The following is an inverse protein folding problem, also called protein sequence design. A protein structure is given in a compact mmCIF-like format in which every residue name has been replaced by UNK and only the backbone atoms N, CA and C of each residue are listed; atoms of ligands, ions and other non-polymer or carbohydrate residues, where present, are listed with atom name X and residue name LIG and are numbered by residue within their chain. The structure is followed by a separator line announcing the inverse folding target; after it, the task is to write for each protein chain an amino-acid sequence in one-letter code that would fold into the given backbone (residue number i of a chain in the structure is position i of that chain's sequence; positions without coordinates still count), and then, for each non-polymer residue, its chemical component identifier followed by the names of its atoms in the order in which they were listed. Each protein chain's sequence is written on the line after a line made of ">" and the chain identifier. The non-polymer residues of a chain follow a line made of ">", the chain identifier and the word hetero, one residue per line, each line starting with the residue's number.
data_IF_346364173117
#
_entry.id   IF_346364173117
#
_cell.length_a   1.000
_cell.length_b   1.000
_cell.length_c   1.000
_cell.angle_alpha   90.00
_cell.angle_beta   90.00
_cell.angle_gamma   90.00
#
_symmetry.space_group_name_H-M   'P 1'
#
loop_
_entity.id
_entity.type
_entity.pdbx_description
1 polymer ?
#
# COMPACT_ATOMS: atom_id res chain seq x y z
N UNK A 1 16.89 36.94 -45.37
CA UNK A 1 17.62 35.55 -44.31
C UNK A 1 16.12 34.82 -44.31
N UNK A 2 16.80 33.60 -44.32
CA UNK A 2 16.01 32.16 -44.19
C UNK A 2 15.93 31.18 -42.79
N UNK A 3 14.84 31.17 -42.60
CA UNK A 3 14.39 30.48 -41.11
C UNK A 3 14.89 29.03 -41.60
N UNK A 4 15.81 28.57 -40.47
CA UNK A 4 16.13 27.07 -40.85
C UNK A 4 15.08 26.18 -40.26
N UNK A 5 14.71 25.65 -41.20
CA UNK A 5 13.98 24.40 -40.62
C UNK A 5 14.96 22.68 -40.38
N UNK A 6 14.16 22.30 -39.48
CA UNK A 6 14.10 20.68 -39.16
C UNK A 6 15.99 20.42 -38.40
N UNK A 7 15.43 20.91 -37.18
CA UNK A 7 16.15 20.35 -36.06
C UNK A 7 15.40 19.34 -35.85
N UNK A 8 15.77 17.79 -35.83
CA UNK A 8 15.10 16.70 -34.94
C UNK A 8 15.18 16.75 -33.28
N UNK A 9 13.61 16.88 -33.44
CA UNK A 9 13.04 17.11 -31.90
C UNK A 9 13.52 15.24 -31.04
N UNK A 10 14.59 15.79 -30.71
CA UNK A 10 15.34 14.38 -29.66
C UNK A 10 14.18 14.02 -28.85
N UNK A 11 13.73 12.87 -29.18
CA UNK A 11 12.27 12.25 -28.32
C UNK A 11 12.82 11.55 -27.48
N UNK A 12 12.06 11.30 -26.17
CA UNK A 12 12.91 10.60 -25.03
C UNK A 12 12.56 9.12 -25.84
N UNK A 13 13.50 8.04 -25.37
CA UNK A 13 13.53 6.65 -25.98
C UNK A 13 12.84 6.04 -25.20
N UNK A 14 12.02 6.47 -23.71
CA UNK A 14 11.36 5.78 -22.82
C UNK A 14 9.85 5.63 -22.95
N UNK A 15 9.47 7.42 -23.45
CA UNK A 15 8.12 7.94 -23.41
C UNK A 15 7.55 8.61 -25.03
N UNK A 16 8.94 8.65 -25.20
CA UNK A 16 8.52 9.41 -26.45
C UNK A 16 7.93 10.65 -26.80
N UNK A 17 8.23 11.31 -25.55
CA UNK A 17 7.73 13.14 -25.76
C UNK A 17 9.03 13.19 -26.24
N UNK A 18 8.96 14.56 -26.68
CA UNK A 18 9.97 15.79 -27.03
C UNK A 18 10.69 15.94 -25.96
N UNK A 19 12.38 16.31 -26.22
CA UNK A 19 13.44 16.31 -25.03
C UNK A 19 13.33 17.63 -24.81
N UNK A 20 13.71 18.41 -23.61
CA UNK A 20 13.31 20.23 -23.46
C UNK A 20 14.40 20.21 -21.99
N UNK A 21 14.98 21.15 -21.96
CA UNK A 21 15.91 21.17 -21.42
C UNK A 21 15.48 23.29 -19.92
N UNK A 22 14.66 23.76 -20.92
CA UNK A 22 14.22 24.75 -20.58
C UNK A 22 13.21 24.62 -19.15
N UNK A 23 12.67 23.61 -19.22
CA UNK A 23 11.72 23.95 -17.35
C UNK A 23 11.10 22.41 -17.11
N UNK A 24 12.29 22.57 -15.67
CA UNK A 24 11.93 20.98 -14.94
C UNK A 24 11.10 20.74 -14.53
N UNK A 25 10.02 20.97 -14.02
CA UNK A 25 8.61 20.66 -13.88
C UNK A 25 7.75 20.17 -15.41
N UNK A 26 8.22 20.29 -16.06
CA UNK A 26 7.66 20.14 -17.47
C UNK A 26 7.53 19.04 -18.01
N UNK A 27 6.72 18.26 -18.68
CA UNK A 27 7.15 17.11 -19.78
C UNK A 27 8.32 16.68 -20.22
N UNK A 28 9.45 15.99 -20.63
CA UNK A 28 10.37 16.15 -21.29
C UNK A 28 11.47 16.66 -20.78
N UNK A 29 11.24 17.38 -19.71
CA UNK A 29 12.63 17.48 -19.38
C UNK A 29 14.45 16.88 -19.04
N UNK A 30 15.51 16.75 -19.48
CA UNK A 30 16.90 17.01 -19.66
C UNK A 30 17.57 17.61 -19.23
N UNK A 31 18.42 17.15 -18.11
CA UNK A 31 19.75 18.92 -17.88
C UNK A 31 20.32 18.21 -18.90
N UNK A 32 21.04 19.57 -19.80
CA UNK A 32 22.07 19.51 -20.55
C UNK A 32 23.13 18.63 -21.25
N UNK A 33 24.03 18.37 -19.67
CA UNK A 33 24.87 17.44 -19.41
C UNK A 33 24.50 15.96 -20.06
N UNK A 34 22.94 15.32 -20.09
CA UNK A 34 22.42 14.77 -20.27
C UNK A 34 21.89 13.84 -21.93
N UNK A 35 21.91 15.44 -22.64
CA UNK A 35 21.71 14.80 -24.12
C UNK A 35 22.27 14.40 -24.68
N UNK A 36 23.49 13.63 -24.62
CA UNK A 36 24.17 12.78 -25.78
C UNK A 36 24.17 11.40 -25.01
N UNK A 37 23.75 10.94 -24.01
CA UNK A 37 23.70 9.88 -23.58
C UNK A 37 22.36 8.69 -24.28
N UNK A 38 23.27 7.60 -24.51
CA UNK A 38 22.65 6.21 -25.20
C UNK A 38 22.18 5.68 -24.00
N UNK A 39 20.69 5.10 -24.04
CA UNK A 39 20.08 5.61 -24.61
C UNK A 39 19.80 7.04 -24.10
N UNK A 40 18.73 8.25 -24.77
CA UNK A 40 18.65 9.60 -24.26
C UNK A 40 17.15 9.25 -23.47
N UNK A 41 17.21 9.18 -22.62
CA UNK A 41 15.29 9.16 -21.61
C UNK A 41 15.66 10.51 -20.80
N UNK A 42 14.36 11.25 -21.04
CA UNK A 42 13.83 12.08 -19.67
C UNK A 42 14.34 11.95 -18.70
N UNK A 43 13.80 13.30 -17.38
CA UNK A 43 14.04 13.00 -16.05
C UNK A 43 12.83 11.61 -15.51
N UNK A 44 11.96 11.98 -16.58
CA UNK A 44 10.53 11.50 -15.55
C UNK A 44 11.17 9.58 -16.01
N UNK A 45 11.44 9.06 -17.25
CA UNK A 45 12.09 7.84 -17.22
C UNK A 45 13.46 7.46 -17.09
N UNK A 46 14.40 8.26 -16.48
CA UNK A 46 15.58 8.06 -15.74
C UNK A 46 15.04 7.31 -14.23
N UNK A 47 13.94 8.29 -13.79
CA UNK A 47 13.40 8.10 -12.33
C UNK A 47 12.31 6.65 -12.31
N UNK A 48 11.62 6.27 -13.55
CA UNK A 48 11.28 5.27 -13.49
C UNK A 48 12.07 4.17 -13.79
N UNK A 49 12.35 4.19 -14.13
CA UNK A 49 14.71 3.17 -14.57
C UNK A 49 15.11 2.82 -13.31
N UNK A 50 15.60 4.05 -12.73
CA UNK A 50 16.83 3.78 -11.92
C UNK A 50 15.96 4.05 -10.40
N UNK A 51 14.79 4.59 -10.22
CA UNK A 51 14.42 4.56 -8.63
C UNK A 51 12.79 3.90 -8.74
N UNK A 52 12.57 3.13 -9.76
CA UNK A 52 11.63 2.38 -9.64
C UNK A 52 9.97 3.93 -9.64
N UNK A 53 10.37 4.95 -9.31
CA UNK A 53 9.55 6.26 -9.43
C UNK A 53 8.70 6.05 -11.26
N UNK A 54 7.72 5.18 -11.29
CA UNK A 54 6.89 5.52 -11.89
C UNK A 54 5.95 6.59 -11.72
N UNK A 55 5.85 7.71 -12.28
CA UNK A 55 4.58 8.49 -12.19
C UNK A 55 3.55 7.79 -11.97
N UNK A 56 3.14 7.57 -11.21
CA UNK A 56 1.90 6.96 -10.82
C UNK A 56 0.99 7.95 -11.05
N UNK A 57 0.56 7.97 -12.58
CA UNK A 57 -0.45 8.62 -12.36
C UNK A 57 -1.54 8.05 -11.43
N UNK A 58 -1.54 9.04 -10.36
CA UNK A 58 -2.75 8.30 -9.05
C UNK A 58 -3.79 8.68 -10.01
N UNK A 59 -4.96 7.81 -9.75
CA UNK A 59 -6.50 7.64 -10.14
C UNK A 59 -7.37 7.74 -9.11
N UNK A 60 -8.10 8.85 -9.23
CA UNK A 60 -8.62 8.83 -8.36
C UNK A 60 -9.82 7.98 -8.07
N UNK A 61 -10.55 7.38 -6.76
CA UNK A 61 -11.28 6.33 -6.81
C UNK A 61 -12.09 6.43 -7.37
N UNK A 62 -13.27 7.39 -7.98
CA UNK A 62 -14.07 6.74 -8.91
C UNK A 62 -13.62 6.56 -10.40
N UNK A 63 -12.92 7.03 -10.90
CA UNK A 63 -11.85 6.87 -12.26
C UNK A 63 -11.73 5.40 -12.12
N UNK A 64 -10.59 4.79 -10.74
CA UNK A 64 -10.55 3.72 -11.03
C UNK A 64 -11.67 2.60 -10.61
N UNK A 65 -12.64 2.76 -10.04
CA UNK A 65 -14.08 2.42 -10.24
C UNK A 65 -14.56 2.21 -11.39
N UNK A 66 -14.88 2.92 -12.51
CA UNK A 66 -14.78 2.69 -13.54
C UNK A 66 -14.14 2.09 -14.48
N UNK A 67 -12.87 1.75 -14.39
CA UNK A 67 -11.74 0.97 -14.81
C UNK A 67 -12.16 -0.68 -14.27
N UNK A 68 -12.16 -0.88 -13.60
CA UNK A 68 -12.93 -2.24 -12.59
C UNK A 68 -14.05 -2.31 -13.05
N UNK A 69 -15.22 -1.74 -13.08
CA UNK A 69 -16.68 -1.84 -14.06
C UNK A 69 -15.97 -2.04 -15.19
N UNK A 70 -15.18 -1.93 -16.20
CA UNK A 70 -14.50 -2.48 -17.50
C UNK A 70 -14.07 -3.78 -17.40
N UNK A 71 -13.82 -4.11 -16.69
CA UNK A 71 -13.13 -5.52 -16.15
C UNK A 71 -14.35 -6.68 -15.83
N UNK A 72 -15.19 -6.16 -15.18
CA UNK A 72 -16.57 -6.64 -14.89
C UNK A 72 -17.23 -7.37 -16.42
N UNK A 73 -16.76 -6.49 -17.54
CA UNK A 73 -17.60 -7.39 -19.06
C UNK A 73 -17.02 -8.38 -19.63
N UNK A 74 -15.30 -7.81 -19.40
CA UNK A 74 -14.71 -9.07 -19.91
C UNK A 74 -14.13 -10.53 -19.46
N UNK A 75 -14.20 -11.30 -20.20
CA UNK A 75 -13.56 -12.76 -19.70
C UNK A 75 -12.19 -12.52 -18.66
N UNK A 76 -12.12 -12.56 -17.62
CA UNK A 76 -10.60 -12.10 -16.76
C UNK A 76 -10.81 -13.13 -15.79
N UNK A 77 -9.62 -13.50 -15.52
CA UNK A 77 -9.12 -14.02 -13.56
C UNK A 77 -8.51 -12.42 -13.16
N UNK A 78 -8.95 -12.11 -12.22
CA UNK A 78 -8.56 -10.91 -11.52
C UNK A 78 -7.74 -11.47 -10.14
N UNK A 79 -6.54 -10.74 -10.24
CA UNK A 79 -5.82 -11.27 -8.76
C UNK A 79 -5.91 -9.62 -8.42
N UNK A 80 -6.12 -10.01 -7.15
CA UNK A 80 -5.90 -8.55 -6.23
C UNK A 80 -5.10 -8.92 -5.27
N UNK A 81 -4.27 -8.06 -4.75
CA UNK A 81 -3.22 -8.33 -4.30
C UNK A 81 -3.52 -7.10 -2.91
N UNK A 82 -2.94 -7.58 -2.00
CA UNK A 82 -3.34 -6.84 -0.68
C UNK A 82 -2.29 -7.14 0.29
N UNK A 83 -2.34 -5.82 0.91
CA UNK A 83 -0.84 -5.60 1.99
C UNK A 83 -1.20 -6.13 3.69
N UNK A 84 -0.93 -7.19 4.02
CA UNK A 84 -1.13 -8.16 5.14
C UNK A 84 -1.13 -7.03 6.59
N UNK A 85 -0.12 -6.18 6.73
CA UNK A 85 0.12 -5.44 7.83
C UNK A 85 -1.00 -4.49 7.91
N UNK A 86 -1.23 -3.70 6.43
CA UNK A 86 -2.53 -2.84 6.37
C UNK A 86 -3.91 -3.15 5.22
N UNK A 87 -4.22 -4.36 5.70
CA UNK A 87 -5.03 -5.21 4.58
C UNK A 87 -6.25 -4.16 4.94
N UNK A 88 -7.29 -3.89 6.04
CA UNK A 88 -8.24 -3.26 5.71
C UNK A 88 -8.03 -1.80 4.86
N UNK A 89 -6.70 -1.21 4.80
CA UNK A 89 -6.16 0.28 4.35
C UNK A 89 -6.20 -0.41 2.59
N UNK A 90 -6.26 -1.74 2.67
CA UNK A 90 -5.75 -2.23 1.08
C UNK A 90 -6.64 -3.25 0.28
N UNK A 91 -7.27 -3.55 0.75
CA UNK A 91 -8.66 -3.99 0.64
C UNK A 91 -10.04 -3.43 -0.18
N UNK A 92 -10.00 -3.85 -1.57
CA UNK A 92 -11.12 -2.98 -1.98
C UNK A 92 -12.41 -3.13 -2.19
N UNK A 93 -13.32 -3.10 -1.20
CA UNK A 93 -14.34 -3.58 -0.22
C UNK A 93 -15.14 -2.89 -1.59
N UNK A 94 -16.07 -3.98 -2.45
CA UNK A 94 -17.03 -4.22 -3.04
C UNK A 94 -16.42 -4.50 -4.25
N UNK A 95 -15.33 -5.38 -4.43
CA UNK A 95 -14.58 -5.47 -5.38
C UNK A 95 -15.27 -6.45 -6.23
N UNK A 96 -16.10 -7.54 -6.00
CA UNK A 96 -17.08 -8.50 -6.60
C UNK A 96 -17.79 -7.53 -7.49
N UNK A 97 -18.33 -6.84 -6.84
CA UNK A 97 -19.51 -5.69 -7.72
C UNK A 97 -19.21 -5.32 -9.15
N UNK A 98 -18.08 -4.73 -9.47
CA UNK A 98 -16.98 -4.09 -10.16
C UNK A 98 -16.41 -5.03 -11.19
N UNK A 99 -16.09 -6.60 -10.71
CA UNK A 99 -15.66 -7.48 -11.29
C UNK A 99 -16.08 -8.64 -11.58
N UNK A 100 -17.72 -8.64 -11.56
CA UNK A 100 -18.89 -9.49 -11.89
C UNK A 100 -18.54 -10.89 -11.72
N UNK A 101 -18.71 -11.81 -12.60
CA UNK A 101 -18.63 -13.28 -12.32
C UNK A 101 -17.25 -13.69 -12.64
N UNK A 102 -16.71 -13.15 -12.98
CA UNK A 102 -14.74 -12.85 -12.79
C UNK A 102 -13.94 -13.48 -11.33
N UNK A 103 -13.63 -14.89 -12.12
CA UNK A 103 -12.64 -15.43 -10.62
C UNK A 103 -11.84 -14.69 -9.93
N UNK A 104 -11.65 -14.28 -8.57
CA UNK A 104 -10.63 -13.43 -7.64
C UNK A 104 -9.64 -14.67 -7.09
N UNK A 105 -8.35 -14.29 -7.06
CA UNK A 105 -7.03 -14.90 -6.60
C UNK A 105 -7.14 -13.49 -5.59
N UNK A 106 -6.76 -14.11 -4.47
CA UNK A 106 -6.21 -12.82 -3.10
C UNK A 106 -4.86 -13.40 -3.01
N UNK A 107 -4.03 -12.53 -3.37
CA UNK A 107 -2.69 -12.31 -3.03
C UNK A 107 -2.48 -11.51 -1.84
N UNK A 108 -2.31 -12.21 -0.85
CA UNK A 108 -1.74 -11.59 0.63
C UNK A 108 -0.40 -11.32 0.61
N UNK A 109 -0.13 -10.32 0.79
CA UNK A 109 1.86 -9.54 0.51
C UNK A 109 2.13 -9.48 1.85
N UNK A 110 3.64 -9.06 1.65
CA UNK A 110 4.05 -8.99 3.02
C UNK A 110 4.23 -9.65 4.15
N UNK A 111 4.07 -10.95 3.93
CA UNK A 111 3.56 -12.13 5.16
C UNK A 111 4.53 -11.92 5.99
N UNK A 112 6.10 -11.65 5.36
CA UNK A 112 7.38 -11.78 6.48
C UNK A 112 7.67 -10.63 7.52
N UNK A 113 6.45 -9.90 7.33
CA UNK A 113 6.43 -8.44 8.70
C UNK A 113 5.75 -9.27 9.74
N UNK A 114 5.16 -10.17 9.51
CA UNK A 114 4.61 -11.29 10.71
C UNK A 114 5.50 -11.65 11.49
N UNK A 115 5.65 -12.18 12.74
CA UNK A 115 6.38 -12.49 13.76
C UNK A 115 6.68 -14.36 12.73
N UNK A 116 7.99 -15.04 13.26
CA UNK A 116 8.27 -15.67 12.94
C UNK A 116 7.22 -17.06 13.61
N UNK A 117 7.03 -17.00 14.42
CA UNK A 117 6.32 -17.94 15.36
C UNK A 117 4.28 -17.95 15.00
N UNK A 118 4.48 -16.96 14.12
CA UNK A 118 2.65 -16.82 13.76
C UNK A 118 1.96 -18.13 13.20
N UNK A 119 0.60 -18.41 13.54
CA UNK A 119 0.27 -19.34 13.16
C UNK A 119 -0.63 -19.06 11.87
N UNK A 120 0.06 -19.61 10.54
CA UNK A 120 -0.88 -19.11 9.28
C UNK A 120 -1.88 -19.85 9.19
N UNK A 121 -2.01 -20.65 9.58
CA UNK A 121 -3.86 -21.44 10.02
C UNK A 121 -4.60 -20.48 10.01
N UNK A 122 -4.37 -19.57 11.15
CA UNK A 122 -5.13 -18.58 11.87
C UNK A 122 -5.37 -17.45 10.78
N UNK A 123 -3.97 -16.87 10.55
CA UNK A 123 -3.51 -15.83 9.67
C UNK A 123 -4.86 -16.10 8.43
N UNK A 124 -4.67 -16.89 7.82
CA UNK A 124 -5.50 -17.78 6.35
C UNK A 124 -7.43 -17.33 6.89
N UNK A 125 -7.53 -18.00 8.22
CA UNK A 125 -8.65 -17.67 8.72
C UNK A 125 -9.71 -16.90 8.57
N UNK A 126 -8.49 -15.69 9.44
CA UNK A 126 -8.80 -14.31 9.65
C UNK A 126 -8.99 -13.42 8.45
N UNK A 127 -7.83 -14.22 7.24
CA UNK A 127 -8.13 -13.07 6.15
C UNK A 127 -9.63 -13.59 5.19
N UNK A 128 -9.84 -15.13 5.65
CA UNK A 128 -10.96 -15.32 4.55
C UNK A 128 -12.38 -14.95 5.32
N UNK A 129 -12.35 -14.48 6.98
CA UNK A 129 -12.99 -14.34 7.39
C UNK A 129 -13.36 -12.58 7.07
N UNK A 130 -12.60 -11.86 7.02
CA UNK A 130 -12.55 -10.15 6.25
C UNK A 130 -12.96 -10.19 4.94
N UNK A 131 -12.61 -11.07 3.94
CA UNK A 131 -13.03 -10.86 2.84
C UNK A 131 -14.52 -11.54 2.92
N UNK A 132 -15.07 -12.41 3.24
CA UNK A 132 -16.55 -12.77 3.88
C UNK A 132 -17.11 -11.12 4.11
N UNK A 133 -16.69 -11.18 5.39
CA UNK A 133 -17.31 -9.42 5.66
C UNK A 133 -17.20 -8.45 4.40
N UNK A 134 -16.44 -8.39 3.98
CA UNK A 134 -16.47 -7.06 2.83
C UNK A 134 -17.13 -7.70 1.41
N UNK A 135 -17.76 -8.85 1.48
CA UNK A 135 -18.62 -9.20 0.23
C UNK A 135 -17.50 -9.57 -0.91
N UNK A 136 -15.95 -10.23 -0.71
CA UNK A 136 -15.55 -10.78 -1.73
C UNK A 136 -15.59 -12.09 -1.86
N UNK A 137 -15.73 -12.80 -3.07
CA UNK A 137 -15.86 -13.93 -3.20
C UNK A 137 -14.19 -14.26 -3.71
N UNK A 138 -13.66 -15.21 -3.33
CA UNK A 138 -12.46 -15.29 -3.65
C UNK A 138 -12.55 -16.57 -3.77
N UNK A 139 -11.54 -17.51 -5.26
CA UNK A 139 -11.22 -18.36 -5.82
C UNK A 139 -10.00 -19.52 -4.77
N UNK A 140 -9.12 -18.31 -4.35
CA UNK A 140 -8.32 -18.83 -3.58
C UNK A 140 -7.75 -17.63 -3.16
N UNK A 141 -6.92 -18.23 -2.20
CA UNK A 141 -6.15 -17.08 -1.08
C UNK A 141 -4.79 -17.76 -1.02
N UNK A 142 -3.78 -16.76 -0.97
CA UNK A 142 -2.19 -17.47 -1.01
C UNK A 142 -1.59 -16.54 -0.83
N UNK A 143 -1.14 -16.72 0.50
CA UNK A 143 -0.20 -15.92 1.62
C UNK A 143 1.59 -15.64 0.50
N UNK A 144 1.69 -14.22 0.36
CA UNK A 144 2.99 -14.17 0.00
C UNK A 144 3.79 -13.39 0.39
N UNK A 145 5.24 -13.17 0.41
CA UNK A 145 6.29 -12.06 0.76
C UNK A 145 6.87 -12.12 -0.64
N UNK A 146 6.63 -10.74 -1.37
CA UNK A 146 7.08 -10.32 -2.97
C UNK A 146 9.01 -10.27 -2.33
N UNK A 147 9.19 -9.59 -1.39
CA UNK A 147 10.39 -9.46 -0.51
C UNK A 147 11.72 -10.40 -0.72
N UNK A 148 10.88 -11.76 -0.10
CA UNK A 148 11.44 -12.67 0.27
C UNK A 148 11.09 -13.77 -1.06
N UNK A 149 10.96 -13.68 -1.79
CA UNK A 149 10.46 -14.71 -2.99
C UNK A 149 9.30 -15.81 -2.34
N UNK A 150 8.36 -15.62 -1.47
CA UNK A 150 7.93 -16.67 -0.82
C UNK A 150 6.70 -16.88 -1.16
N UNK A 151 6.00 -18.08 -1.81
CA UNK A 151 4.30 -17.69 -2.15
C UNK A 151 4.23 -17.71 -3.32
N UNK A 152 5.26 -17.80 -4.40
CA UNK A 152 4.86 -16.83 -5.57
C UNK A 152 4.58 -18.31 -6.53
N UNK A 153 5.20 -19.41 -6.25
CA UNK A 153 5.04 -20.34 -6.77
C UNK A 153 3.73 -21.32 -7.03
N UNK A 154 3.15 -21.13 -5.76
CA UNK A 154 1.76 -21.47 -5.73
C UNK A 154 1.13 -20.17 -6.20
N UNK A 155 1.22 -18.87 -6.29
CA UNK A 155 0.19 -18.25 -6.38
C UNK A 155 0.15 -18.38 -8.20
N UNK A 156 1.27 -18.32 -8.86
CA UNK A 156 1.11 -19.04 -10.16
C UNK A 156 0.37 -20.17 -10.88
N UNK A 157 0.71 -21.12 -9.68
CA UNK A 157 0.03 -22.29 -10.02
C UNK A 157 -1.39 -22.32 -9.62
N UNK A 158 -2.31 -21.54 -9.16
CA UNK A 158 -3.31 -21.19 -8.54
C UNK A 158 -4.17 -20.43 -10.07
N UNK A 159 -2.92 -19.42 -10.32
CA UNK A 159 -3.24 -18.28 -11.36
C UNK A 159 -3.46 -19.57 -12.76
N UNK A 160 -2.72 -20.24 -13.10
CA UNK A 160 -2.27 -21.12 -13.75
C UNK A 160 -4.00 -22.27 -14.32
N UNK A 161 -4.36 -22.88 -12.92
CA UNK A 161 -5.15 -23.30 -12.73
C UNK A 161 -6.31 -22.91 -13.14
N UNK A 162 -6.64 -21.86 -12.52
CA UNK A 162 -8.09 -20.68 -12.62
C UNK A 162 -8.11 -20.02 -13.77
N UNK A 163 -7.20 -19.88 -14.39
CA UNK A 163 -6.96 -18.61 -16.11
C UNK A 163 -7.67 -19.37 -16.78
N UNK A 164 -7.11 -20.43 -17.48
CA UNK A 164 -7.48 -21.05 -18.77
C UNK A 164 -7.79 -19.82 -20.15
N UNK A 165 -8.43 -19.76 -20.68
CA UNK A 165 -8.14 -19.06 -21.63
C UNK A 165 -8.67 -17.06 -21.22
N UNK A 166 -8.35 -16.97 -19.91
CA UNK A 166 -8.92 -15.47 -19.65
C UNK A 166 -7.43 -14.38 -19.89
N UNK A 167 -7.50 -13.42 -19.85
CA UNK A 167 -6.86 -12.11 -19.67
C UNK A 167 -6.67 -11.78 -17.87
N UNK A 168 -5.28 -11.53 -17.55
CA UNK A 168 -4.75 -11.89 -16.37
C UNK A 168 -4.91 -10.33 -15.90
N UNK A 169 -5.91 -9.78 -14.88
CA UNK A 169 -5.64 -8.46 -14.26
C UNK A 169 -5.49 -8.30 -13.14
N UNK A 170 -4.40 -7.50 -12.88
CA UNK A 170 -3.68 -7.46 -11.69
C UNK A 170 -4.30 -6.09 -10.67
N UNK A 171 -4.63 -6.42 -9.68
CA UNK A 171 -5.20 -4.78 -9.42
C UNK A 171 -5.01 -4.73 -7.60
N UNK A 172 -4.67 -3.56 -7.26
CA UNK A 172 -4.61 -3.09 -5.77
C UNK A 172 -4.42 -2.13 -5.74
N UNK A 173 -4.26 -1.73 -3.58
CA UNK A 173 -3.63 -0.51 -3.79
C UNK A 173 -2.09 -0.10 -3.82
N UNK A 174 -2.21 1.53 -4.14
CA UNK A 174 -0.62 1.76 -4.00
C UNK A 174 0.63 0.93 -3.08
N UNK A 175 1.63 0.86 -2.91
CA UNK A 175 2.56 0.67 -1.84
C UNK A 175 1.99 -0.99 -1.61
N UNK A 176 1.33 -1.88 -2.14
CA UNK A 176 0.98 -3.08 -1.71
C UNK A 176 1.55 -3.98 -1.59
N UNK A 177 3.10 -4.02 -3.30
CA UNK A 177 4.04 -4.85 -3.83
C UNK A 177 3.09 -5.40 -5.19
N UNK A 178 2.21 -4.49 -6.04
CA UNK A 178 1.75 -5.12 -7.26
C UNK A 178 3.07 -4.92 -8.36
N UNK A 179 3.57 -3.80 -8.36
CA UNK A 179 5.16 -3.72 -9.16
C UNK A 179 5.89 -4.88 -9.22
N UNK A 180 5.63 -5.15 -7.69
CA UNK A 180 7.26 -6.64 -6.92
C UNK A 180 6.40 -7.77 -7.69
N UNK A 181 5.36 -8.11 -7.57
CA UNK A 181 4.27 -9.15 -8.34
C UNK A 181 4.43 -8.99 -9.70
N UNK A 182 4.56 -8.40 -10.90
CA UNK A 182 4.00 -8.24 -11.98
C UNK A 182 5.46 -8.33 -12.48
N UNK A 183 6.77 -8.04 -12.07
CA UNK A 183 8.09 -8.36 -12.48
C UNK A 183 7.97 -9.48 -12.13
N UNK A 184 7.53 -10.24 -11.00
CA UNK A 184 8.09 -11.11 -11.30
C UNK A 184 7.05 -12.86 -12.12
N UNK A 185 5.64 -11.98 -12.79
CA UNK A 185 5.14 -12.85 -13.21
C UNK A 185 5.33 -12.42 -14.74
N UNK A 186 6.35 -11.15 -14.95
CA UNK A 186 7.52 -11.13 -15.94
C UNK A 186 8.35 -12.42 -16.39
N UNK A 187 8.87 -12.26 -15.27
CA UNK A 187 10.15 -13.49 -15.57
C UNK A 187 9.66 -14.95 -15.43
N UNK A 188 8.50 -15.19 -14.95
CA UNK A 188 8.31 -16.40 -14.80
C UNK A 188 7.38 -17.26 -16.06
N UNK A 189 6.77 -16.10 -16.54
CA UNK A 189 5.71 -16.41 -18.06
C UNK A 189 5.99 -15.79 -19.22
N UNK A 190 7.19 -15.28 -19.40
CA UNK A 190 7.45 -14.85 -20.55
C UNK A 190 9.12 -14.93 -20.79
N UNK A 191 9.33 -15.63 -21.78
CA UNK A 191 10.93 -15.85 -22.42
C UNK A 191 11.65 -14.62 -22.96
N UNK A 192 11.23 -13.59 -22.28
CA UNK A 192 11.64 -12.26 -23.07
C UNK A 192 12.85 -11.77 -22.59
N UNK A 193 13.66 -12.40 -24.01
CA UNK A 193 14.88 -11.08 -24.58
C UNK A 193 13.90 -10.90 -25.43
N UNK A 194 12.18 -10.71 -25.80
CA UNK A 194 11.35 -9.87 -26.19
C UNK A 194 10.79 -8.95 -25.43
N UNK A 195 10.71 -7.35 -25.94
CA UNK A 195 10.98 -6.29 -25.19
C UNK A 195 9.49 -5.97 -24.72
N UNK A 196 9.37 -5.59 -23.29
CA UNK A 196 8.33 -5.24 -23.00
C UNK A 196 7.66 -4.09 -24.00
N UNK A 197 6.44 -4.88 -24.94
CA UNK A 197 5.71 -3.91 -25.80
C UNK A 197 4.88 -2.88 -24.91
N UNK A 198 5.47 -2.02 -23.94
CA UNK A 198 4.03 -0.92 -23.23
C UNK A 198 3.68 -0.63 -24.60
N UNK A 199 2.43 -1.39 -24.69
CA UNK A 199 1.05 -0.99 -25.47
C UNK A 199 0.38 0.31 -24.39
N UNK A 200 0.92 1.17 -24.60
CA UNK A 200 -0.02 2.48 -23.93
C UNK A 200 -1.14 2.47 -24.53
N UNK A 201 -2.30 1.97 -24.92
CA UNK A 201 -3.44 2.41 -24.92
C UNK A 201 -3.56 4.35 -25.01
N UNK A 202 -3.78 4.72 -26.43
CA UNK A 202 -3.63 6.16 -26.96
C UNK A 202 -5.09 6.42 -26.46
N UNK A 203 -5.22 7.48 -25.63
CA UNK A 203 -6.63 8.07 -25.52
C UNK A 203 -7.70 7.98 -23.93
N UNK A 204 -6.80 7.39 -23.17
CA UNK A 204 -7.58 7.46 -21.47
C UNK A 204 -6.29 8.10 -20.70
N UNK A 205 -6.80 8.81 -19.39
CA UNK A 205 -5.74 9.09 -18.50
C UNK A 205 -5.38 8.13 -18.10
N UNK A 206 -5.87 7.22 -17.75
CA UNK A 206 -5.24 5.89 -17.50
C UNK A 206 -4.24 5.23 -18.02
N UNK A 207 -3.04 4.79 -17.87
CA UNK A 207 -2.05 4.23 -18.68
C UNK A 207 -1.95 2.19 -18.09
N UNK A 208 -3.04 1.66 -18.93
CA UNK A 208 -2.85 -0.23 -18.36
C UNK A 208 -1.45 -0.59 -18.92
N UNK A 209 -1.02 -1.48 -18.53
CA UNK A 209 0.08 -2.04 -18.49
C UNK A 209 0.12 -3.34 -19.34
N UNK A 210 0.22 -3.22 -20.72
CA UNK A 210 -0.29 -5.20 -21.19
C UNK A 210 0.85 -6.25 -21.38
N UNK A 211 0.52 -6.88 -20.98
CA UNK A 211 2.07 -7.74 -21.17
C UNK A 211 1.45 -9.23 -21.85
N UNK A 212 2.19 -9.51 -22.91
CA UNK A 212 1.79 -10.76 -23.59
C UNK A 212 2.46 -11.77 -23.15
N UNK A 213 1.08 -12.84 -23.19
CA UNK A 213 1.99 -14.31 -23.14
C UNK A 213 2.03 -15.22 -24.02
N UNK A 214 2.58 -16.19 -23.81
CA UNK A 214 2.81 -17.29 -25.06
C UNK A 214 1.55 -17.65 -26.04
N UNK A 215 0.82 -17.77 -24.94
CA UNK A 215 -0.87 -18.02 -25.68
C UNK A 215 -2.11 -17.33 -26.26
N UNK A 216 -1.29 -15.99 -26.42
CA UNK A 216 -1.72 -15.00 -27.16
C UNK A 216 -2.83 -14.25 -26.17
N UNK A 217 -2.51 -14.02 -25.15
CA UNK A 217 -3.24 -13.10 -23.93
C UNK A 217 -2.48 -12.16 -23.77
N UNK A 218 -3.22 -11.44 -22.46
CA UNK A 218 -2.20 -10.29 -21.23
C UNK A 218 -2.61 -10.85 -20.10
N UNK A 219 -1.03 -10.51 -19.34
CA UNK A 219 -1.17 -10.27 -18.08
C UNK A 219 -1.47 -8.71 -18.03
N UNK A 220 -2.72 -7.81 -17.32
CA UNK A 220 -2.82 -6.61 -17.38
C UNK A 220 -2.51 -5.68 -16.21
N UNK A 221 -1.41 -5.12 -15.77
CA UNK A 221 -1.04 -4.29 -14.54
C UNK A 221 -2.29 -3.05 -14.83
N UNK A 222 -3.10 -2.58 -13.45
CA UNK A 222 -3.90 -2.04 -13.32
C UNK A 222 -3.25 -0.86 -12.57
N UNK A 223 -3.67 0.84 -12.89
CA UNK A 223 -2.85 1.55 -11.84
C UNK A 223 -3.37 1.77 -10.60
N UNK A 224 -2.52 1.35 -9.53
CA UNK A 224 -2.59 1.16 -8.05
C UNK A 224 -3.80 2.28 -7.68
N UNK A 225 -4.50 2.11 -6.82
CA UNK A 225 -5.80 2.73 -5.57
C UNK A 225 -4.53 3.43 -4.88
N UNK A 226 -4.88 5.07 -4.79
CA UNK A 226 -4.75 5.71 -3.95
C UNK A 226 -5.88 5.64 -2.75
N UNK A 227 -5.88 5.27 -1.62
CA UNK A 227 -6.31 5.53 -0.65
C UNK A 227 -5.95 6.47 0.50
N UNK A 228 -7.02 7.93 0.72
CA UNK A 228 -6.16 9.00 1.44
C UNK A 228 -5.97 8.99 2.97
N UNK A 229 -7.06 7.77 3.30
CA UNK A 229 -6.84 7.22 4.41
C UNK A 229 -6.04 6.40 4.88
N UNK A 230 -4.83 6.08 4.34
CA UNK A 230 -3.56 5.57 4.81
C UNK A 230 -2.69 6.23 4.67
N UNK A 231 -1.19 6.11 5.67
CA UNK A 231 -0.25 6.74 6.10
C UNK A 231 0.34 6.47 4.77
N UNK A 232 0.49 5.83 4.16
CA UNK A 232 1.38 6.03 3.18
C UNK A 232 1.51 7.28 1.72
N UNK A 233 -0.27 7.59 2.03
CA UNK A 233 -0.43 8.61 1.35
C UNK A 233 -0.35 10.09 1.88
N UNK A 234 -0.30 10.15 2.83
CA UNK A 234 -0.38 11.35 3.69
C UNK A 234 0.96 11.79 4.23
N UNK A 235 1.88 10.63 4.76
CA UNK A 235 3.18 10.86 5.28
C UNK A 235 4.51 11.61 3.87
N UNK A 236 5.37 12.37 4.21
CA UNK A 236 6.31 12.54 3.45
C UNK A 236 7.16 11.39 3.01
N UNK A 237 7.77 11.31 1.91
CA UNK A 237 8.81 10.17 1.22
C UNK A 237 9.60 9.56 2.18
N UNK A 238 10.43 10.71 2.46
CA UNK A 238 11.52 10.24 3.59
C UNK A 238 11.12 9.91 5.25
N UNK A 239 9.74 9.76 5.44
CA UNK A 239 9.20 9.55 6.54
C UNK A 239 8.81 8.41 6.49
N UNK A 240 7.99 7.96 5.10
CA UNK A 240 7.28 6.35 4.63
C UNK A 240 8.60 4.86 4.78
N UNK A 241 9.50 4.96 4.53
CA UNK A 241 10.33 3.93 5.32
C UNK A 241 10.45 4.18 7.43
N UNK A 242 9.86 5.06 8.10
CA UNK A 242 9.84 4.79 9.14
C UNK A 242 8.37 4.48 9.52
N UNK A 243 7.55 4.78 8.76
CA UNK A 243 6.00 3.77 9.46
C UNK A 243 5.80 3.08 9.04
N UNK A 244 6.36 2.80 7.69
CA UNK A 244 5.72 1.62 6.96
C UNK A 244 6.87 0.11 7.10
N UNK A 245 7.08 -0.77 7.87
CA UNK A 245 7.87 -1.57 8.25
C UNK A 245 8.73 -2.32 6.98
N UNK A 246 9.63 -2.74 7.06
CA UNK A 246 10.73 -3.47 6.26
C UNK A 246 11.04 -4.55 6.53
N UNK A 247 11.14 -4.75 8.02
CA UNK A 247 11.70 -5.81 8.68
C UNK A 247 10.31 -6.40 9.55
N UNK A 248 10.39 -7.79 9.89
CA UNK A 248 9.66 -8.62 10.53
C UNK A 248 9.10 -7.53 12.39
N UNK A 249 7.70 -7.76 12.08
CA UNK A 249 7.43 -6.29 13.67
C UNK A 249 7.78 -7.32 14.78
N UNK A 250 8.40 -6.87 15.90
CA UNK A 250 8.75 -7.04 17.16
C UNK A 250 7.45 -7.07 18.04
N UNK A 251 6.78 -7.72 18.70
CA UNK A 251 5.56 -7.03 19.20
C UNK A 251 6.43 -6.18 21.01
N UNK A 252 5.87 -5.17 20.90
CA UNK A 252 6.32 -4.38 22.02
C UNK A 252 4.94 -4.04 22.86
N UNK A 253 5.08 -4.81 23.81
CA UNK A 253 3.90 -5.06 25.37
C UNK A 253 4.24 -3.91 26.41
N UNK A 254 3.40 -3.21 26.57
CA UNK A 254 2.80 -2.57 27.76
C UNK A 254 1.67 -2.62 28.66
N UNK A 255 2.42 -2.66 29.76
CA UNK A 255 1.22 -2.69 30.55
C UNK A 255 0.72 -1.78 30.94
N UNK A 256 -0.59 -1.03 31.23
CA UNK A 256 -1.46 -0.09 31.02
C UNK A 256 -2.38 0.00 32.02
N UNK A 257 -2.23 1.28 32.83
CA UNK A 257 -3.07 1.70 34.10
C UNK A 257 -4.35 2.60 33.22
N UNK A 258 -5.48 3.17 33.56
CA UNK A 258 -6.59 3.95 32.87
C UNK A 258 -5.88 5.11 33.37
N UNK A 259 -6.06 5.91 32.18
CA UNK A 259 -4.96 7.70 31.96
C UNK A 259 -3.88 7.75 31.94
N UNK A 260 -3.61 6.51 30.80
CA UNK A 260 -2.20 6.89 30.32
C UNK A 260 -2.53 6.52 28.84
N UNK A 261 -0.69 7.17 28.16
CA UNK A 261 -1.33 7.54 26.73
C UNK A 261 0.50 6.70 26.24
N UNK A 262 0.12 6.06 24.91
CA UNK A 262 1.02 5.73 23.98
C UNK A 262 1.38 6.73 22.78
N UNK A 263 2.66 6.97 22.49
CA UNK A 263 2.53 8.25 21.78
C UNK A 263 3.34 7.14 20.70
N UNK A 264 3.40 7.27 19.43
CA UNK A 264 3.98 6.43 18.25
C UNK A 264 4.92 7.60 17.37
N UNK A 265 5.70 7.72 18.13
CA UNK A 265 6.31 9.02 17.48
C UNK A 265 5.47 10.29 17.22
N UNK A 266 5.50 11.06 16.12
CA UNK A 266 4.51 12.07 16.09
C UNK A 266 3.44 11.78 14.75
N UNK A 267 3.48 10.30 14.75
CA UNK A 267 2.67 9.95 13.92
C UNK A 267 0.91 9.99 14.62
N UNK A 268 1.00 9.25 15.71
CA UNK A 268 -0.31 8.55 16.23
C UNK A 268 -0.45 8.47 17.69
N UNK A 269 -1.37 8.77 18.84
CA UNK A 269 -1.65 8.05 19.95
C UNK A 269 -2.50 7.67 20.36
N UNK A 270 -2.13 6.71 20.71
CA UNK A 270 -3.54 5.83 22.10
C UNK A 270 -3.24 6.07 23.08
N UNK A 271 -4.93 6.15 23.55
CA UNK A 271 -4.98 6.45 24.96
C UNK A 271 -5.96 5.08 25.80
N UNK A 272 -5.96 4.81 26.92
CA UNK A 272 -6.50 4.05 27.49
C UNK A 272 -7.49 5.00 28.50
N UNK A 273 -8.73 5.21 28.39
CA UNK A 273 -9.73 6.08 29.06
C UNK A 273 -10.14 5.56 29.72
N UNK A 274 -10.71 3.99 29.99
CA UNK A 274 -11.13 3.55 30.91
C UNK A 274 -11.13 2.26 30.77
N UNK A 275 -10.36 1.57 31.99
CA UNK A 275 -10.74 -0.41 32.09
C UNK A 275 -9.83 -0.66 33.21
N UNK A 276 -9.78 -1.74 34.04
CA UNK A 276 -8.66 -2.26 34.51
C UNK A 276 -7.43 -2.92 34.05
N UNK A 277 -6.13 -2.83 34.89
CA UNK A 277 -4.91 -2.85 34.62
C UNK A 277 -4.86 -4.31 33.59
N UNK A 278 -4.29 -3.85 32.16
CA UNK A 278 -4.16 -4.52 31.26
C UNK A 278 -2.68 -4.52 30.03
N UNK A 279 -2.47 -5.26 29.51
CA UNK A 279 -1.69 -5.26 28.57
C UNK A 279 -2.07 -5.11 27.19
N UNK A 280 -1.09 -4.16 26.57
CA UNK A 280 -1.39 -3.50 25.24
C UNK A 280 -0.07 -4.36 24.24
N UNK A 281 -0.15 -4.65 23.22
CA UNK A 281 0.73 -4.96 22.44
C UNK A 281 0.69 -4.18 20.88
N UNK A 282 1.71 -3.68 21.18
CA UNK A 282 1.87 -2.81 19.87
C UNK A 282 2.75 -3.39 18.63
N UNK A 283 2.15 -3.14 17.55
CA UNK A 283 2.96 -4.30 16.44
C UNK A 283 2.91 -3.05 15.43
N UNK A 284 3.80 -2.70 15.11
CA UNK A 284 4.76 -1.40 14.31
C UNK A 284 5.54 -1.41 14.25
N UNK A 285 6.23 -0.50 12.91
CA UNK A 285 7.27 -0.41 12.87
C UNK A 285 7.94 -0.13 14.06
N UNK A 286 9.62 -1.23 13.43
CA UNK A 286 10.41 -0.74 14.99
C UNK A 286 10.91 0.07 14.41
N UNK A 287 11.12 1.29 13.68
CA UNK A 287 11.79 2.97 13.62
C UNK A 287 11.47 3.67 14.32
N UNK A 288 10.08 3.55 14.77
CA UNK A 288 9.01 4.51 15.26
C UNK A 288 9.01 4.19 16.78
N UNK A 289 9.59 5.47 17.40
CA UNK A 289 9.58 5.20 18.72
C UNK A 289 8.28 5.17 19.93
N UNK A 290 7.73 4.82 20.77
CA UNK A 290 7.00 4.30 21.63
C UNK A 290 7.12 4.88 23.06
N UNK A 291 6.60 6.12 23.14
CA UNK A 291 6.50 7.12 24.63
C UNK A 291 5.40 7.02 25.02
N UNK A 292 5.72 6.29 26.32
CA UNK A 292 4.38 6.79 27.28
C UNK A 292 4.49 7.75 28.57
N UNK A 293 3.01 8.19 28.31
CA UNK A 293 3.37 9.04 29.77
C UNK A 293 1.56 9.33 30.31
N UNK A 294 1.28 9.81 31.08
CA UNK A 294 -0.25 10.31 31.22
C UNK A 294 -1.00 10.72 31.04
N UNK A 295 -2.07 10.70 30.42
CA UNK A 295 -3.48 11.02 29.60
C UNK A 295 -3.25 13.06 30.33
N UNK A 296 -3.06 12.91 31.43
CA UNK A 296 -3.15 14.69 32.20
C UNK A 296 -2.12 15.33 31.42
N UNK A 297 -1.24 14.99 30.77
CA UNK A 297 0.00 15.36 30.30
C UNK A 297 0.19 15.33 28.84
N UNK A 298 -0.47 14.48 28.16
CA UNK A 298 -0.13 13.92 26.72
C UNK A 298 -0.69 15.20 25.76
N UNK A 299 -1.61 16.05 25.55
CA UNK A 299 -1.74 16.89 25.03
C UNK A 299 -0.77 18.01 25.23
N UNK A 300 -0.46 18.89 26.59
CA UNK A 300 0.99 19.60 26.32
C UNK A 300 2.10 18.86 26.30
N UNK A 301 2.60 17.68 26.44
CA UNK A 301 4.00 17.09 25.64
C UNK A 301 3.70 17.27 24.32
N UNK A 302 2.24 16.64 23.49
CA UNK A 302 2.89 16.88 22.06
C UNK A 302 3.10 18.33 21.65
N UNK A 303 2.17 19.37 22.23
CA UNK A 303 2.58 20.34 21.97
C UNK A 303 3.96 20.77 21.98
N UNK A 304 4.53 20.73 23.04
CA UNK A 304 5.94 20.95 23.24
C UNK A 304 6.95 20.54 22.83
N UNK A 305 6.83 19.24 22.25
CA UNK A 305 7.76 18.24 22.05
C UNK A 305 7.27 17.48 20.59
N UNK A 306 6.48 17.49 20.29
CA UNK A 306 6.25 17.41 18.76
C UNK A 306 7.62 17.52 17.80
N UNK A 307 7.70 16.62 16.71
CA UNK A 307 8.63 16.89 15.72
C UNK A 307 10.46 16.97 16.76
N UNK A 308 10.24 16.55 18.17
CA UNK A 308 11.60 16.88 18.90
C UNK A 308 11.69 14.85 19.32
N UNK A 309 11.11 14.84 20.72
CA UNK A 309 10.90 14.02 21.43
C UNK A 309 10.13 13.01 20.82
N UNK A 310 8.94 13.55 20.06
CA UNK A 310 7.94 12.75 19.35
C UNK A 310 8.35 12.63 18.03
N UNK A 311 9.05 11.90 17.29
CA UNK A 311 9.84 12.05 16.27
C UNK A 311 9.82 10.40 16.00
N UNK A 312 10.07 10.21 14.13
CA UNK A 312 9.55 11.02 13.36
C UNK A 312 7.84 11.50 13.46
N UNK A 313 7.21 12.49 12.62
CA UNK A 313 8.21 13.25 11.88
C UNK A 313 9.18 14.55 12.38
N UNK A 314 9.45 15.10 11.64
CA UNK A 314 10.53 16.25 11.95
C UNK A 314 9.42 17.48 12.34
N UNK A 315 9.86 18.41 13.40
CA UNK A 315 8.43 19.97 13.50
C UNK A 315 8.36 20.17 11.65
N UNK A 316 9.31 20.71 10.83
CA UNK A 316 8.72 21.06 9.53
C UNK A 316 7.68 19.64 8.99
N UNK A 317 7.86 19.25 9.17
CA UNK A 317 7.23 17.43 8.11
C UNK A 317 5.67 17.64 9.31
N UNK A 318 5.96 17.88 10.72
CA UNK A 318 4.66 17.55 10.99
C UNK A 318 3.68 19.11 10.73
N UNK A 319 4.15 19.94 10.23
CA UNK A 319 2.69 21.18 9.75
C UNK A 319 2.23 20.52 8.99
N UNK A 320 3.14 19.57 7.75
CA UNK A 320 2.41 19.00 6.50
C UNK A 320 1.24 18.46 6.63
N UNK A 321 1.21 17.18 7.55
CA UNK A 321 0.50 16.54 7.94
C UNK A 321 -0.88 17.07 8.39
N UNK A 322 -2.27 16.39 8.43
CA UNK A 322 -3.44 16.89 8.78
C UNK A 322 -3.69 17.24 9.83
N UNK A 323 -4.30 18.15 10.68
CA UNK A 323 -4.84 18.33 12.24
C UNK A 323 -5.20 16.74 12.74
N UNK A 324 -5.07 16.31 13.90
CA UNK A 324 -5.29 14.89 14.40
C UNK A 324 -6.84 15.09 14.98
N UNK A 325 -7.46 13.91 14.53
CA UNK A 325 -8.67 13.62 15.08
C UNK A 325 -8.81 12.16 15.98
N UNK A 326 -9.37 12.61 17.07
CA UNK A 326 -9.88 11.76 18.09
C UNK A 326 -10.96 10.70 17.62
N UNK A 327 -10.57 9.77 17.99
CA UNK A 327 -11.57 8.00 17.39
C UNK A 327 -11.49 7.59 18.92
N UNK A 328 -12.84 7.41 19.23
CA UNK A 328 -12.89 7.13 20.88
C UNK A 328 -13.92 5.42 20.64
N UNK A 329 -13.49 3.91 20.52
CA UNK A 329 -13.80 2.69 20.65
C UNK A 329 -13.62 2.75 21.91
N UNK A 330 -14.95 1.57 22.25
CA UNK A 330 -14.89 0.17 23.34
C UNK A 330 -14.80 -0.53 22.63
N UNK A 331 -14.62 -1.43 23.28
CA UNK A 331 -13.66 -2.80 23.40
C UNK A 331 -14.59 -3.45 24.14
N UNK A 332 -15.53 -3.99 23.91
CA UNK A 332 -16.55 -5.20 24.43
C UNK A 332 -15.88 -6.37 25.29
N UNK A 333 -16.33 -6.65 26.48
CA UNK A 333 -16.10 -7.53 26.93
C UNK A 333 -15.84 -9.48 26.50
N UNK A 334 -15.27 -9.75 26.93
CA UNK A 334 -15.07 -11.31 26.30
C UNK A 334 -14.50 -11.61 24.80
N UNK A 335 -14.56 -10.47 24.38
CA UNK A 335 -13.24 -10.09 22.77
C UNK A 335 -12.21 -9.94 22.90
N UNK A 336 -11.56 -10.76 21.73
CA UNK A 336 -10.24 -10.37 21.94
C UNK A 336 -10.09 -9.11 20.31
N UNK A 337 -9.99 -7.98 20.21
CA UNK A 337 -9.69 -7.05 19.62
C UNK A 337 -8.56 -6.19 19.34
N UNK A 338 -8.11 -5.69 17.82
CA UNK A 338 -7.17 -4.99 17.40
C UNK A 338 -7.35 -3.34 17.69
N UNK A 339 -6.53 -2.29 17.75
CA UNK A 339 -7.14 -1.43 17.18
C UNK A 339 -5.78 -0.96 16.19
N UNK A 340 -7.13 -1.21 15.02
CA UNK A 340 -5.98 -0.72 13.70
C UNK A 340 -5.94 0.49 12.95
N UNK A 341 -4.64 0.79 13.03
CA UNK A 341 -4.53 1.92 12.10
C UNK A 341 -4.02 2.09 10.78
N UNK A 342 -4.81 2.58 9.98
CA UNK A 342 -4.58 2.23 7.92
C UNK A 342 -2.95 2.45 8.55
N UNK A 343 -2.19 1.77 8.04
CA UNK A 343 -0.32 1.67 7.41
C UNK A 343 0.57 2.32 8.94
N UNK A 344 -0.22 2.22 9.48
CA UNK A 344 0.86 2.64 11.04
C UNK A 344 0.96 1.47 12.30
N UNK A 345 0.01 0.39 12.09
CA UNK A 345 0.18 -0.81 12.34
C UNK A 345 -1.35 -1.27 13.09
N UNK A 346 -0.97 -1.77 14.77
CA UNK A 346 -2.39 -2.31 15.47
C UNK A 346 -2.26 -2.55 16.75
N UNK A 347 -2.72 -2.02 17.70
CA UNK A 347 -2.55 -2.37 18.83
C UNK A 347 -3.54 -3.20 19.47
N UNK A 348 -2.97 -4.42 19.92
CA UNK A 348 -3.74 -6.01 20.39
C UNK A 348 -4.22 -5.10 22.07
N UNK A 349 -5.16 -5.91 22.40
CA UNK A 349 -5.51 -5.44 23.67
C UNK A 349 -5.72 -7.00 23.99
N UNK A 350 -4.82 -7.70 25.27
CA UNK A 350 -4.69 -8.58 25.65
C UNK A 350 -5.58 -8.55 26.90
N UNK A 351 -6.37 -8.18 27.14
CA UNK A 351 -7.57 -8.26 28.68
C UNK A 351 -8.79 -8.17 27.88
N UNK A 352 -9.80 -9.42 28.35
CA UNK A 352 -10.70 -9.80 28.11
C UNK A 352 -12.10 -8.67 29.05
N UNK A 353 -11.52 -8.06 30.11
CA UNK A 353 -12.34 -7.30 30.68
C UNK A 353 -13.58 -5.83 29.95
N UNK A 354 -13.12 -5.98 28.99
CA UNK A 354 -13.53 -4.56 27.94
C UNK A 354 -12.56 -3.15 28.12
N UNK A 355 -12.68 -2.49 27.72
CA UNK A 355 -11.98 -0.94 27.73
C UNK A 355 -12.58 0.00 27.09
N UNK A 356 -12.52 1.50 27.13
CA UNK A 356 -12.33 2.52 26.07
C UNK A 356 -11.15 2.70 26.23
N UNK A 357 -11.15 2.95 25.10
CA UNK A 357 -9.50 3.83 24.12
C UNK A 357 -10.06 4.67 23.48
N UNK A 358 -8.71 6.08 23.26
CA UNK A 358 -9.05 6.51 21.72
C UNK A 358 -7.60 6.42 21.61
N UNK A 359 -7.85 6.76 20.05
CA UNK A 359 -6.94 6.65 19.53
C UNK A 359 -6.70 8.35 18.46
N UNK A 360 -5.48 8.98 18.56
CA UNK A 360 -5.53 10.30 17.55
C UNK A 360 -4.42 9.77 16.56
N UNK A 361 -5.27 10.29 15.34
CA UNK A 361 -4.33 10.23 13.99
C UNK A 361 -4.74 11.52 13.05
N UNK A 362 -3.52 11.70 12.24
CA UNK A 362 -3.98 12.49 11.19
C UNK A 362 -5.72 12.40 10.31
N UNK A 363 -5.87 13.50 10.56
CA UNK A 363 -7.61 13.65 9.98
C UNK A 363 -7.65 12.84 8.32
N UNK A 364 -8.42 11.81 8.46
CA UNK A 364 -8.89 10.97 6.55
C UNK A 364 -8.19 9.74 7.63
N UNK A 365 -7.21 9.56 8.04
CA UNK A 365 -6.44 8.14 8.68
C UNK A 365 -7.80 7.12 9.08
N UNK A 366 -8.02 6.43 8.50
CA UNK A 366 -8.78 4.79 8.59
C UNK A 366 -8.27 4.45 10.01
N UNK A 367 -8.91 4.61 11.23
CA UNK A 367 -9.23 3.97 12.40
C UNK A 367 -10.07 2.99 12.74
N UNK A 368 -9.64 1.65 13.32
CA UNK A 368 -11.14 0.86 13.92
C UNK A 368 -10.77 0.09 14.31
N UNK A 369 -12.00 -0.87 14.88
CA UNK A 369 -11.56 -2.12 15.86
C UNK A 369 -12.05 -3.20 14.45
N UNK A 370 -11.14 -4.26 15.20
CA UNK A 370 -11.18 -5.40 14.31
C UNK A 370 -10.79 -6.44 15.36
N UNK A 371 -11.42 -8.25 14.67
CA UNK A 371 -10.93 -9.32 16.04
C UNK A 371 -8.93 -9.34 15.27
N UNK A 372 -9.11 -9.81 16.50
CA UNK A 372 -7.56 -9.74 16.82
C UNK A 372 -6.72 -10.66 15.41
N UNK A 373 -5.94 -10.63 14.85
CA UNK A 373 -4.84 -11.10 14.18
C UNK A 373 -4.01 -12.55 14.60
N UNK A 374 -3.43 -12.09 15.78
CA UNK A 374 -2.41 -12.99 16.43
C UNK A 374 -2.90 -13.25 17.74
#
# INVERSE_FOLDING_TARGET
>A
MTLPTGGDIKKCSGCGIPLQSAAQDKPGYLPEKAWDRDPVICQRCFRIKNYNEASSVTVDQDEFLRLLGQIGGKNALVIHIVDLFDFEGSLISGLQRFVGNNPVVLAVNKTDLLPKVTNWNKVLNWVQKQCKEHGLRTEDIVLCSAKKNQGFERLLEMVGQHRGDRDVYVVGATNVGKSSLINRLIRDYSDLDQELTVSRYPGTTLDMVNIPLDDGRYIIDTPGIVYPWRYSEVVSREDLGTVMPENPLKPMVYQLNEGQTLFFGGFGRFDFLQGEHQSFTCFISGRLGIHRTKLERADSLFEEHAGELLSPPTKERLEELPEWTRHEIRIPKGTRQDVFISGLGWIKINGEQGALVAVHAPKGIKVLSRPSLI
#
